data_IF_718184895437
#
_entry.id   IF_718184895437
#
_cell.length_a   1.000
_cell.length_b   1.000
_cell.length_c   1.000
_cell.angle_alpha   90.00
_cell.angle_beta   90.00
_cell.angle_gamma   90.00
#
_symmetry.space_group_name_H-M   'P 1'
#
loop_
_entity.id
_entity.type
_entity.pdbx_description
1 polymer ?
#
# COMPACT_ATOMS: atom_id res chain seq x y z
N UNK A 1 0.11 -6.82 11.71
CA UNK A 1 -0.88 -7.17 10.74
C UNK A 1 -0.07 -7.33 9.21
N UNK A 2 -0.09 -7.88 8.72
CA UNK A 2 0.62 -7.78 7.84
C UNK A 2 0.06 -8.30 6.11
N UNK A 3 0.22 -7.46 5.15
CA UNK A 3 -0.32 -7.18 3.97
C UNK A 3 0.47 -7.29 2.57
N UNK A 4 -0.13 -8.30 1.86
CA UNK A 4 0.79 -8.31 0.44
C UNK A 4 -0.23 -7.97 -0.69
N UNK A 5 0.47 -7.37 -1.77
CA UNK A 5 -0.23 -7.47 -2.70
C UNK A 5 0.20 -5.81 -4.14
N UNK A 6 -0.88 -5.83 -4.82
CA UNK A 6 -0.10 -4.50 -5.39
C UNK A 6 -0.80 -3.17 -5.19
N UNK A 7 -0.33 -2.11 -5.81
CA UNK A 7 -0.41 -0.85 -5.70
C UNK A 7 -1.34 -0.76 -6.99
N UNK A 8 -2.68 -0.53 -6.42
CA UNK A 8 -3.98 -0.47 -7.45
C UNK A 8 -3.72 1.24 -7.55
N UNK A 9 -3.58 2.13 -6.72
CA UNK A 9 -3.78 3.83 -7.23
C UNK A 9 -3.16 4.08 -6.11
N UNK A 10 -2.27 5.69 -6.00
CA UNK A 10 -1.88 6.13 -5.39
C UNK A 10 -3.13 7.30 -5.00
N UNK A 11 -3.40 7.13 -3.79
CA UNK A 11 -4.70 8.35 -3.73
C UNK A 11 -4.10 9.70 -3.38
N UNK A 12 -3.36 9.82 -2.49
CA UNK A 12 -2.54 10.79 -1.89
C UNK A 12 -1.31 10.78 -1.56
N UNK A 13 -0.71 12.07 -1.94
CA UNK A 13 1.05 12.20 -1.60
C UNK A 13 1.51 12.99 -1.23
N UNK A 14 2.08 13.37 -0.54
CA UNK A 14 2.34 14.56 -0.02
C UNK A 14 4.08 14.59 -0.05
N UNK A 15 4.99 15.17 -1.39
CA UNK A 15 5.76 15.31 -1.55
C UNK A 15 6.56 15.63 -0.27
N UNK A 16 6.17 16.78 0.44
CA UNK A 16 7.24 17.41 1.22
C UNK A 16 7.80 16.01 2.30
N UNK A 17 7.13 15.42 2.95
CA UNK A 17 7.20 14.08 4.31
C UNK A 17 7.18 13.05 3.36
N UNK A 18 6.52 12.80 2.05
CA UNK A 18 6.62 11.21 1.76
C UNK A 18 5.30 10.76 2.57
N UNK A 19 4.29 11.68 2.96
CA UNK A 19 3.11 11.09 3.65
C UNK A 19 2.16 10.22 2.51
N UNK A 20 2.15 9.13 2.26
CA UNK A 20 1.68 8.53 1.12
C UNK A 20 -0.03 7.71 1.36
N UNK A 21 -0.78 7.86 1.16
CA UNK A 21 -2.15 6.79 1.30
C UNK A 21 -2.18 6.43 -0.19
N UNK A 22 -2.26 4.70 -0.39
CA UNK A 22 -2.73 4.16 -1.40
C UNK A 22 -3.58 3.37 -1.16
N UNK A 23 -3.92 2.62 -2.40
CA UNK A 23 -4.54 1.78 -2.01
C UNK A 23 -4.20 -0.09 -2.51
N UNK A 24 -4.24 -1.10 -1.82
CA UNK A 24 -3.29 -2.04 -2.40
C UNK A 24 -4.78 -3.52 -2.49
N UNK A 25 -4.12 -3.93 -3.61
CA UNK A 25 -5.54 -4.85 -3.76
C UNK A 25 -4.56 -6.65 -3.48
N UNK A 26 -5.13 -7.16 -2.70
CA UNK A 26 -4.59 -8.43 -2.23
C UNK A 26 -4.42 -9.83 -3.26
N UNK A 27 -3.75 -10.59 -3.67
CA UNK A 27 -3.27 -11.40 -4.51
C UNK A 27 -4.24 -12.80 -4.39
N UNK A 28 -5.08 -12.22 -2.96
CA UNK A 28 -5.78 -13.39 -2.76
C UNK A 28 -7.11 -12.98 -2.89
N UNK A 29 -7.57 -11.71 -2.97
CA UNK A 29 -8.84 -11.01 -3.39
C UNK A 29 -8.82 -9.56 -3.84
N UNK A 30 -8.90 -9.91 -5.33
CA UNK A 30 -8.60 -8.74 -6.30
C UNK A 30 -9.76 -7.90 -5.79
N UNK A 31 -10.96 -8.12 -5.30
CA UNK A 31 -11.63 -7.24 -4.99
C UNK A 31 -11.97 -6.16 -4.07
N UNK A 32 -11.05 -6.46 -3.08
CA UNK A 32 -10.65 -5.88 -1.57
C UNK A 32 -9.52 -5.24 -1.45
N UNK A 33 -9.93 -4.33 -2.20
CA UNK A 33 -8.81 -3.09 -1.60
C UNK A 33 -8.95 -3.07 -0.44
N UNK A 34 -7.99 -2.47 -0.01
CA UNK A 34 -7.22 -2.26 1.48
C UNK A 34 -6.11 -0.64 1.36
N UNK A 35 -6.93 0.50 1.91
CA UNK A 35 -6.31 1.54 1.80
C UNK A 35 -5.29 1.86 3.05
N UNK A 36 -4.36 1.81 2.81
CA UNK A 36 -3.08 1.93 3.61
C UNK A 36 -2.36 3.42 3.61
N UNK A 37 -1.92 3.87 4.72
CA UNK A 37 -1.11 4.98 5.16
C UNK A 37 -0.37 5.05 5.79
N UNK A 38 0.72 5.86 5.16
CA UNK A 38 2.30 6.04 5.98
C UNK A 38 2.94 6.53 5.13
N UNK A 39 4.48 6.79 5.69
CA UNK A 39 5.26 7.64 4.95
C UNK A 39 6.07 6.19 3.95
N UNK A 40 5.59 6.36 2.42
CA UNK A 40 5.98 5.48 2.17
C UNK A 40 6.86 5.94 0.82
N UNK A 41 8.03 5.95 0.32
CA UNK A 41 9.18 6.48 -0.59
C UNK A 41 9.02 5.13 -1.81
N UNK A 42 8.97 6.30 -2.76
CA UNK A 42 9.13 5.01 -4.19
C UNK A 42 7.74 4.26 -4.53
N UNK A 43 6.56 4.41 -4.16
CA UNK A 43 5.79 3.68 -4.23
C UNK A 43 4.76 4.17 -5.53
N UNK A 44 4.49 3.53 -6.32
CA UNK A 44 3.92 3.61 -7.42
C UNK A 44 3.11 2.44 -7.76
N UNK A 45 1.93 3.31 -8.75
CA UNK A 45 0.89 2.05 -9.77
C UNK A 45 1.32 0.71 -10.12
N UNK A 46 0.83 -0.30 -9.45
CA UNK A 46 1.31 -1.54 -10.25
C UNK A 46 2.57 -1.82 -9.63
N UNK A 47 3.58 -1.42 -8.30
CA UNK A 47 4.23 -2.11 -8.05
C UNK A 47 3.57 -3.37 -7.06
N UNK A 48 4.67 -4.14 -6.37
CA UNK A 48 4.09 -5.24 -5.79
C UNK A 48 4.42 -4.40 -4.19
N UNK A 49 3.72 -4.31 -3.11
CA UNK A 49 4.52 -4.38 -1.98
C UNK A 49 4.05 -5.33 -0.58
N UNK A 50 4.90 -5.48 0.69
CA UNK A 50 4.49 -6.06 1.37
C UNK A 50 4.37 -4.68 2.75
N UNK A 51 3.41 -5.21 3.30
CA UNK A 51 3.14 -4.37 4.77
C UNK A 51 3.13 -4.35 5.25
N UNK A 52 3.89 -4.03 6.36
CA UNK A 52 3.40 -4.72 8.08
C UNK A 52 2.74 -3.49 9.02
N UNK A 53 1.89 -3.03 9.26
CA UNK A 53 1.29 -2.22 9.97
C UNK A 53 0.18 -2.46 10.77
N UNK A 54 -0.37 -1.55 11.52
CA UNK A 54 -1.26 -1.55 12.55
C UNK A 54 -2.92 -1.24 11.59
N UNK A 55 -4.20 -2.14 11.60
CA UNK A 55 -5.59 -1.83 11.17
C UNK A 55 -6.08 -1.22 12.00
N UNK A 56 -6.40 0.52 11.77
CA UNK A 56 -6.74 1.01 12.62
C UNK A 56 -8.41 1.72 11.87
N UNK A 57 -8.95 2.25 12.78
CA UNK A 57 -10.86 2.64 12.34
C UNK A 57 -10.84 4.18 11.84
N UNK A 58 -11.48 4.66 10.84
CA UNK A 58 -11.24 5.91 10.49
C UNK A 58 -12.98 5.93 10.81
N UNK A 59 -13.23 7.13 11.79
CA UNK A 59 -14.90 7.78 11.45
C UNK A 59 -15.26 7.98 10.14
N UNK A 60 -14.44 7.74 9.37
CA UNK A 60 -15.32 8.46 7.79
C UNK A 60 -14.76 7.07 7.07
N UNK A 61 -14.00 6.44 6.99
CA UNK A 61 -13.65 5.53 6.20
C UNK A 61 -13.39 4.06 7.19
N UNK A 62 -14.16 2.82 6.54
CA UNK A 62 -13.81 1.70 7.24
C UNK A 62 -12.83 1.19 8.22
N UNK A 63 -11.53 0.77 7.13
CA UNK A 63 -10.45 0.08 7.91
C UNK A 63 -9.72 0.95 7.34
N UNK A 64 -8.35 1.43 8.02
CA UNK A 64 -7.14 1.68 7.11
C UNK A 64 -5.81 1.16 7.72
N UNK A 65 -5.19 0.64 7.00
CA UNK A 65 -3.57 -0.23 7.57
C UNK A 65 -2.69 1.20 7.71
N UNK A 66 -2.28 1.89 9.07
CA UNK A 66 -1.19 2.05 9.26
C UNK A 66 0.19 1.37 9.00
N UNK A 67 0.91 1.98 8.25
CA UNK A 67 2.39 1.39 7.43
C UNK A 67 3.32 1.76 8.49
N UNK A 68 3.71 0.52 9.23
CA UNK A 68 4.99 0.90 10.14
C UNK A 68 6.50 0.31 9.68
N UNK A 69 6.18 -0.49 8.95
CA UNK A 69 7.13 -1.25 7.48
C UNK A 69 6.59 -1.83 6.76
N UNK A 70 7.50 -1.36 5.06
CA UNK A 70 7.53 -1.76 4.13
C UNK A 70 8.47 -2.25 3.07
N UNK A 71 7.95 -3.33 2.05
CA UNK A 71 8.85 -3.88 0.82
C UNK A 71 8.67 -3.83 0.06
N UNK A 72 9.22 -2.71 -1.14
CA UNK A 72 8.61 -2.58 -2.18
C UNK A 72 9.43 -3.51 -3.11
N UNK A 73 8.63 -4.00 -3.86
CA UNK A 73 9.12 -4.96 -5.34
C UNK A 73 9.13 -4.58 -6.28
N UNK A 74 9.68 -4.72 -7.48
CA UNK A 74 9.42 -4.57 -8.89
C UNK A 74 8.96 -5.99 -9.42
N UNK A 75 7.91 -5.85 -10.28
CA UNK A 75 7.11 -7.00 -11.02
C UNK A 75 8.38 -7.91 -11.59
N UNK A 76 8.31 -8.83 -11.51
CA UNK A 76 9.59 -9.82 -11.12
C UNK A 76 9.53 -9.60 -13.34
N UNK A 77 10.59 -9.13 -13.68
CA UNK A 77 11.04 -8.82 -15.04
C UNK A 77 11.78 -10.44 -15.34
N UNK A 78 11.34 -11.31 -16.22
CA UNK A 78 11.91 -12.35 -16.65
C UNK A 78 12.84 -12.13 -17.59
N UNK A 79 12.85 -10.80 -17.97
CA UNK A 79 13.98 -10.59 -18.85
C UNK A 79 15.35 -10.28 -18.22
N UNK A 80 15.41 -10.20 -18.03
CA UNK A 80 17.05 -9.60 -17.78
C UNK A 80 17.74 -10.59 -18.62
#
# INVERSE_FOLDING_TARGET
>A
MELEGYIEKIIFRNEENGYTVLSVISNEDADDAQVCVGYIEGAAQGLYIHIEGEEVEHPYYEKQCKVQAYELRMPEDTES
#
